data_IF_874228029837
#
_entry.id   IF_874228029837
#
_cell.length_a   1.000
_cell.length_b   1.000
_cell.length_c   1.000
_cell.angle_alpha   90.00
_cell.angle_beta   90.00
_cell.angle_gamma   90.00
#
_symmetry.space_group_name_H-M   'P 1'
#
loop_
_entity.id
_entity.type
_entity.pdbx_description
1 polymer ?
#
# COMPACT_ATOMS: atom_id res chain seq x y z
N UNK A 1 -9.44 2.36 -13.94
CA UNK A 1 -8.53 2.70 -15.14
C UNK A 1 -6.85 2.57 -13.50
N UNK A 2 -5.65 2.54 -14.64
CA UNK A 2 -4.12 2.36 -13.57
C UNK A 2 -3.91 3.40 -13.82
N UNK A 3 -2.89 4.20 -12.96
CA UNK A 3 -1.80 5.17 -12.95
C UNK A 3 -0.75 5.07 -14.07
N UNK A 4 -0.11 3.52 -14.14
CA UNK A 4 0.56 3.37 -15.06
C UNK A 4 0.32 2.48 -15.99
N UNK A 5 -0.97 3.63 -16.96
CA UNK A 5 -1.32 3.27 -18.48
C UNK A 5 -1.54 4.33 -19.40
N UNK A 6 -1.80 4.32 -20.73
CA UNK A 6 -1.11 5.13 -21.81
C UNK A 6 -2.35 6.12 -21.48
N UNK A 7 -3.99 5.49 -21.32
CA UNK A 7 -5.47 6.03 -21.05
C UNK A 7 -5.29 6.72 -19.61
N UNK A 8 -4.27 6.68 -18.66
CA UNK A 8 -4.18 7.82 -17.68
C UNK A 8 -3.10 8.60 -18.26
N UNK A 9 -1.94 8.16 -18.05
CA UNK A 9 -1.03 9.30 -18.55
C UNK A 9 -1.72 10.12 -19.64
N UNK A 10 -2.05 10.26 -20.46
CA UNK A 10 -1.99 11.00 -21.97
C UNK A 10 -3.67 11.58 -22.11
N UNK A 11 -4.72 10.33 -21.98
CA UNK A 11 -5.69 10.91 -21.86
C UNK A 11 -6.32 11.67 -20.44
N UNK A 12 -7.00 10.77 -19.54
CA UNK A 12 -7.04 11.22 -18.40
C UNK A 12 -6.76 12.04 -17.44
N UNK A 13 -5.41 12.16 -17.23
CA UNK A 13 -4.53 13.03 -16.02
C UNK A 13 -4.77 13.90 -16.93
N UNK A 14 -3.96 14.90 -17.96
CA UNK A 14 -3.98 15.95 -18.93
C UNK A 14 -5.40 16.39 -18.34
N UNK A 15 -6.49 16.19 -19.11
CA UNK A 15 -8.15 16.42 -18.61
C UNK A 15 -8.30 16.78 -17.68
N UNK A 16 -8.53 16.10 -16.74
CA UNK A 16 -8.79 16.49 -15.33
C UNK A 16 -8.13 17.59 -14.62
N UNK A 17 -6.61 17.36 -14.90
CA UNK A 17 -5.94 18.50 -14.74
C UNK A 17 -6.50 20.23 -15.17
N UNK A 18 -6.60 19.80 -16.55
CA UNK A 18 -6.90 21.45 -17.28
C UNK A 18 -8.54 21.38 -16.48
N UNK A 19 -9.24 20.66 -16.32
CA UNK A 19 -10.71 20.54 -16.15
C UNK A 19 -10.68 21.66 -14.47
N UNK A 20 -10.05 21.15 -13.70
CA UNK A 20 -9.48 21.24 -12.49
C UNK A 20 -9.13 22.54 -12.22
N UNK A 21 -8.08 23.02 -12.65
CA UNK A 21 -7.21 24.38 -12.87
C UNK A 21 -8.23 25.25 -13.81
N UNK A 22 -9.03 25.08 -14.12
CA UNK A 22 -10.48 26.04 -14.92
C UNK A 22 -10.87 26.16 -14.32
N UNK A 23 -11.54 25.16 -13.53
CA UNK A 23 -12.67 25.64 -12.48
C UNK A 23 -12.52 26.85 -11.45
N UNK A 24 -13.88 27.38 -10.91
CA UNK A 24 -13.50 28.71 -10.03
C UNK A 24 -13.24 27.20 -8.71
N UNK A 25 -12.71 28.32 -7.87
CA UNK A 25 -12.66 27.71 -6.38
C UNK A 25 -13.78 27.03 -5.85
N UNK A 26 -14.93 27.26 -5.88
CA UNK A 26 -15.99 26.64 -5.24
C UNK A 26 -16.11 25.38 -5.75
N UNK A 27 -15.91 24.66 -7.31
CA UNK A 27 -16.28 23.90 -7.79
C UNK A 27 -15.42 22.77 -7.96
N UNK A 28 -13.70 22.87 -7.28
CA UNK A 28 -12.54 22.20 -7.36
C UNK A 28 -12.89 21.24 -6.72
N UNK A 29 -13.82 21.12 -5.78
CA UNK A 29 -14.34 19.85 -4.61
C UNK A 29 -15.46 18.88 -6.09
N UNK A 30 -16.32 19.51 -6.64
CA UNK A 30 -17.18 19.23 -7.77
C UNK A 30 -16.49 18.12 -8.64
N UNK A 31 -15.52 19.13 -9.35
CA UNK A 31 -14.59 18.78 -10.21
C UNK A 31 -13.81 17.25 -9.78
N UNK A 32 -13.03 17.45 -8.41
CA UNK A 32 -12.39 16.03 -8.43
C UNK A 32 -13.23 15.09 -7.94
N UNK A 33 -14.34 15.45 -7.33
CA UNK A 33 -14.74 14.29 -6.95
C UNK A 33 -15.75 13.24 -8.51
N UNK A 34 -16.06 14.54 -9.70
CA UNK A 34 -16.09 13.49 -10.72
C UNK A 34 -15.64 12.99 -11.50
N UNK A 35 -15.03 13.30 -11.59
CA UNK A 35 -13.08 12.83 -11.73
C UNK A 35 -12.49 11.40 -11.23
N UNK A 36 -13.06 11.31 -9.69
CA UNK A 36 -12.79 10.20 -9.65
C UNK A 36 -13.58 9.19 -9.79
N UNK A 37 -14.36 9.59 -9.54
CA UNK A 37 -16.34 9.02 -9.98
C UNK A 37 -15.99 8.07 -11.63
N UNK A 38 -15.40 9.22 -12.37
CA UNK A 38 -15.47 8.44 -13.54
C UNK A 38 -14.00 7.60 -13.62
N UNK A 39 -12.79 8.06 -12.95
CA UNK A 39 -11.81 7.55 -12.91
C UNK A 39 -12.27 5.86 -12.12
N UNK A 40 -13.00 5.69 -11.41
CA UNK A 40 -13.56 4.26 -10.67
C UNK A 40 -14.52 3.83 -11.49
N UNK A 41 -15.19 4.19 -12.10
CA UNK A 41 -16.31 3.42 -12.93
C UNK A 41 -15.97 3.00 -14.17
N UNK A 42 -14.37 3.25 -14.46
CA UNK A 42 -13.91 3.34 -15.94
C UNK A 42 -13.49 1.57 -15.56
N UNK A 43 -13.20 1.29 -14.42
CA UNK A 43 -12.48 0.01 -14.24
C UNK A 43 -14.11 -1.04 -13.19
N UNK A 44 -14.62 -0.50 -12.46
CA UNK A 44 -15.48 -1.29 -11.75
C UNK A 44 -16.66 -0.29 -11.65
N UNK A 45 -18.20 -0.09 -12.96
CA UNK A 45 -19.14 0.45 -13.08
C UNK A 45 -20.31 0.16 -11.82
N UNK A 46 -20.01 -0.99 -11.52
CA UNK A 46 -21.09 -1.42 -10.71
C UNK A 46 -20.75 -1.50 -9.07
N UNK A 47 -19.62 -1.54 -9.05
CA UNK A 47 -19.08 -1.14 -7.41
C UNK A 47 -19.08 0.24 -7.24
N UNK A 48 -19.15 1.56 -7.81
CA UNK A 48 -19.15 2.36 -7.82
C UNK A 48 -20.28 3.27 -7.11
N UNK A 49 -21.56 2.00 -7.32
CA UNK A 49 -22.78 2.20 -6.30
C UNK A 49 -22.27 1.92 -4.83
N UNK A 50 -22.08 0.92 -4.71
CA UNK A 50 -21.39 0.49 -3.41
C UNK A 50 -20.17 1.43 -2.34
N UNK A 51 -19.06 2.43 -3.21
CA UNK A 51 -18.72 3.46 -2.41
C UNK A 51 -19.61 4.43 -2.40
N UNK A 52 -20.10 5.03 -3.14
CA UNK A 52 -21.63 6.09 -2.78
C UNK A 52 -22.44 5.39 -1.90
N UNK A 53 -22.63 4.02 -1.74
CA UNK A 53 -23.87 3.73 -0.40
C UNK A 53 -22.31 3.94 1.10
N UNK A 54 -21.35 3.72 0.81
CA UNK A 54 -19.89 3.79 1.90
C UNK A 54 -20.22 5.11 2.20
N UNK A 55 -19.97 6.27 1.31
CA UNK A 55 -19.53 7.62 1.10
C UNK A 55 -21.62 8.38 2.28
N UNK A 56 -22.37 7.87 1.50
CA UNK A 56 -23.89 8.47 2.08
C UNK A 56 -23.74 8.07 3.68
N UNK A 57 -23.56 6.43 4.24
CA UNK A 57 -24.13 6.40 5.16
C UNK A 57 -22.45 7.01 6.31
N UNK A 58 -21.09 6.98 5.99
CA UNK A 58 -20.23 8.40 7.23
C UNK A 58 -20.77 9.13 6.59
N UNK A 59 -21.28 10.11 5.87
CA UNK A 59 -21.45 11.36 6.34
C UNK A 59 -22.94 11.47 7.16
N UNK A 60 -23.88 10.70 7.14
CA UNK A 60 -25.23 10.29 7.88
C UNK A 60 -24.55 10.30 9.17
N UNK A 61 -24.02 9.15 9.14
CA UNK A 61 -23.99 8.28 10.49
C UNK A 61 -22.63 10.17 11.41
N UNK A 62 -21.78 10.62 10.92
CA UNK A 62 -20.62 11.39 11.11
C UNK A 62 -21.85 12.73 11.69
N UNK A 63 -22.86 13.12 10.99
CA UNK A 63 -23.32 13.92 11.33
C UNK A 63 -24.06 13.63 12.93
N UNK A 64 -25.12 12.63 12.58
CA UNK A 64 -25.63 12.22 13.68
C UNK A 64 -24.89 11.82 15.28
N UNK A 65 -23.64 11.64 14.56
CA UNK A 65 -22.66 11.11 15.50
C UNK A 65 -22.23 12.78 16.52
N UNK A 66 -22.07 13.62 15.58
CA UNK A 66 -21.64 14.90 16.21
C UNK A 66 -22.34 15.84 17.04
N UNK A 67 -24.18 15.82 16.33
CA UNK A 67 -25.26 16.00 16.88
C UNK A 67 -25.16 15.36 18.15
N UNK A 68 -25.32 14.38 18.36
CA UNK A 68 -25.40 13.50 19.76
C UNK A 68 -24.14 13.63 20.85
N UNK A 69 -23.31 14.47 20.38
CA UNK A 69 -21.80 14.15 21.10
C UNK A 69 -22.19 14.56 22.44
N UNK A 70 -21.50 13.20 23.44
CA UNK A 70 -21.83 13.45 24.86
C UNK A 70 -23.02 12.65 25.19
N UNK A 71 -23.86 12.19 23.87
CA UNK A 71 -24.71 11.12 24.53
C UNK A 71 -24.89 9.89 24.59
N UNK A 72 -25.22 8.42 24.73
CA UNK A 72 -24.98 7.50 24.28
C UNK A 72 -25.77 7.32 23.10
N UNK A 73 -26.81 8.17 22.81
CA UNK A 73 -27.07 8.31 21.17
C UNK A 73 -25.64 8.13 20.31
N UNK A 74 -24.70 8.90 20.70
CA UNK A 74 -24.21 8.72 19.72
C UNK A 74 -22.93 7.84 19.67
N UNK A 75 -22.76 7.01 20.53
CA UNK A 75 -22.06 5.90 20.68
C UNK A 75 -22.90 4.91 20.14
N UNK A 76 -24.19 4.55 19.59
CA UNK A 76 -25.36 3.83 18.91
C UNK A 76 -24.96 4.15 17.80
N UNK A 77 -24.81 5.37 17.32
CA UNK A 77 -24.72 5.54 15.95
C UNK A 77 -23.28 5.29 15.77
N UNK A 78 -22.34 5.37 16.12
CA UNK A 78 -20.57 5.45 16.03
C UNK A 78 -20.97 3.11 16.00
N UNK A 79 -21.56 2.55 16.86
CA UNK A 79 -21.41 1.33 16.74
C UNK A 79 -22.07 0.65 14.86
N UNK A 80 -23.55 1.49 14.70
CA UNK A 80 -24.07 1.17 13.87
C UNK A 80 -22.91 1.52 12.42
N UNK A 81 -22.80 2.52 12.36
CA UNK A 81 -21.69 3.01 11.10
C UNK A 81 -20.27 1.70 10.89
N UNK A 82 -19.63 1.68 12.37
CA UNK A 82 -18.83 0.61 12.44
C UNK A 82 -19.10 -1.07 11.61
N UNK A 83 -20.70 -1.57 12.18
CA UNK A 83 -21.39 -1.98 11.81
C UNK A 83 -21.49 -2.40 10.03
N UNK A 84 -22.09 -1.50 9.66
CA UNK A 84 -22.80 -1.29 8.30
C UNK A 84 -20.91 -1.34 7.44
N UNK A 85 -20.10 -0.73 8.02
CA UNK A 85 -18.69 -0.41 6.95
C UNK A 85 -18.19 -2.26 7.07
N UNK A 86 -17.81 -2.30 8.12
CA UNK A 86 -17.56 -4.03 8.67
C UNK A 86 -18.23 -5.02 7.83
N UNK A 87 -19.71 -4.75 7.92
CA UNK A 87 -20.76 -5.62 7.45
C UNK A 87 -20.62 -5.84 5.90
N UNK A 88 -20.29 -4.60 5.46
CA UNK A 88 -19.96 -4.39 3.69
C UNK A 88 -19.11 -5.42 3.22
N UNK A 89 -17.39 -4.47 4.02
CA UNK A 89 -16.40 -5.12 3.99
C UNK A 89 -16.68 -6.75 4.24
N UNK A 90 -17.30 -7.36 4.90
CA UNK A 90 -16.97 -8.45 5.44
C UNK A 90 -17.79 -9.74 4.48
N UNK A 91 -18.91 -8.91 3.93
CA UNK A 91 -19.94 -9.77 2.69
C UNK A 91 -18.97 -9.70 1.32
N UNK A 92 -18.68 -9.18 1.04
CA UNK A 92 -17.99 -8.68 -0.53
C UNK A 92 -16.31 -9.70 -0.69
N UNK A 93 -15.81 -9.11 0.77
CA UNK A 93 -14.22 -9.75 0.96
C UNK A 93 -14.17 -11.28 1.41
N UNK A 94 -14.76 -11.16 2.17
CA UNK A 94 -15.01 -12.66 3.32
C UNK A 94 -15.86 -13.66 3.30
N UNK A 95 -17.00 -13.68 2.96
CA UNK A 95 -17.69 -14.26 2.84
C UNK A 95 -17.44 -15.71 2.14
N UNK A 96 -17.41 -15.51 0.93
CA UNK A 96 -16.35 -17.16 0.40
C UNK A 96 -15.75 -17.73 0.79
N UNK A 97 -14.67 -16.99 2.03
CA UNK A 97 -13.37 -17.03 2.57
C UNK A 97 -13.81 -18.03 3.90
N UNK A 98 -14.93 -17.83 4.59
CA UNK A 98 -15.51 -18.35 5.31
C UNK A 98 -16.41 -19.48 4.95
N UNK A 99 -17.40 -19.44 4.18
CA UNK A 99 -17.88 -20.68 3.92
C UNK A 99 -17.17 -21.63 3.19
N UNK A 100 -16.16 -21.23 2.35
CA UNK A 100 -14.55 -22.46 2.44
C UNK A 100 -14.34 -23.21 3.18
N UNK A 101 -14.25 -22.24 4.19
CA UNK A 101 -13.46 -22.77 5.57
C UNK A 101 -14.63 -23.65 6.32
N UNK A 102 -15.49 -23.26 6.39
CA UNK A 102 -16.45 -24.09 6.72
C UNK A 102 -16.45 -25.24 6.32
N UNK A 103 -17.10 -25.20 4.61
CA UNK A 103 -17.00 -26.58 4.24
C UNK A 103 -15.98 -27.41 3.99
N UNK A 104 -14.91 -27.24 4.47
CA UNK A 104 -13.39 -27.61 4.14
C UNK A 104 -13.31 -28.36 5.74
N UNK A 105 -13.68 -27.91 6.90
CA UNK A 105 -13.70 -28.37 7.97
C UNK A 105 -15.02 -29.43 8.04
N UNK A 106 -16.23 -28.74 8.16
CA UNK A 106 -17.67 -29.82 8.34
C UNK A 106 -17.66 -30.91 7.19
N UNK A 107 -17.31 -30.80 5.90
CA UNK A 107 -17.91 -31.37 4.94
C UNK A 107 -19.27 -31.02 4.29
N UNK A 108 -19.61 -30.00 4.57
CA UNK A 108 -20.62 -29.07 4.32
C UNK A 108 -20.33 -28.97 2.75
N UNK A 109 -21.41 -28.73 1.65
CA UNK A 109 -21.42 -28.23 0.37
C UNK A 109 -22.06 -27.15 0.02
N UNK A 110 -21.53 -26.17 1.12
CA UNK A 110 -22.28 -24.38 1.24
C UNK A 110 -22.02 -24.14 -0.12
N UNK A 111 -23.22 -23.11 -0.83
CA UNK A 111 -22.77 -22.66 -2.30
C UNK A 111 -21.86 -21.26 -2.01
N UNK A 112 -20.52 -21.35 -2.95
CA UNK A 112 -20.54 -19.92 -2.95
C UNK A 112 -20.73 -18.80 -3.57
N UNK A 113 -20.90 -17.58 -3.19
CA UNK A 113 -21.46 -15.78 -3.92
C UNK A 113 -20.61 -15.77 -5.12
N UNK A 114 -19.26 -16.54 -4.79
CA UNK A 114 -18.82 -15.85 -6.20
C UNK A 114 -18.64 -14.39 -6.30
N UNK A 115 -18.90 -13.32 -5.37
CA UNK A 115 -18.80 -12.24 -5.30
C UNK A 115 -17.19 -12.02 -6.16
N UNK A 116 -17.18 -10.61 -7.25
CA UNK A 116 -15.60 -10.25 -7.20
C UNK A 116 -15.46 -9.24 -6.02
N UNK A 117 -14.09 -9.15 -5.75
CA UNK A 117 -13.48 -8.23 -5.21
C UNK A 117 -13.84 -6.42 -5.34
N UNK A 118 -14.51 -5.98 -4.92
CA UNK A 118 -14.87 -4.02 -5.15
C UNK A 118 -13.08 -3.56 -5.11
N UNK A 119 -12.89 -3.26 -6.07
CA UNK A 119 -11.32 -2.45 -6.43
C UNK A 119 -11.33 -1.20 -4.43
N UNK A 120 -10.51 -0.96 -3.97
CA UNK A 120 -10.28 -0.18 -2.93
C UNK A 120 -11.16 -0.19 -1.72
N UNK A 121 -11.98 -1.13 -1.79
CA UNK A 121 -13.06 -1.71 -0.39
C UNK A 121 -12.71 -1.42 0.76
N UNK A 122 -11.38 -2.13 0.72
CA UNK A 122 -10.51 -2.30 2.32
C UNK A 122 -10.29 -0.81 2.56
N UNK A 123 -9.67 0.24 1.63
CA UNK A 123 -9.25 2.16 1.72
C UNK A 123 -10.16 2.64 1.73
N UNK A 124 -11.43 2.63 1.05
CA UNK A 124 -12.36 3.41 1.48
C UNK A 124 -12.93 3.03 3.06
N UNK A 125 -13.36 2.15 2.99
CA UNK A 125 -14.02 1.46 4.65
C UNK A 125 -13.29 2.29 5.89
N UNK A 126 -11.50 2.62 5.31
CA UNK A 126 -11.05 2.04 6.44
C UNK A 126 -11.12 3.99 6.56
N UNK A 127 -11.17 4.77 5.27
CA UNK A 127 -11.15 6.15 5.30
C UNK A 127 -12.48 6.29 5.92
N UNK A 128 -13.72 6.13 5.95
CA UNK A 128 -15.03 6.12 6.31
C UNK A 128 -14.88 5.65 8.06
N UNK A 129 -14.20 5.02 7.89
CA UNK A 129 -14.01 4.77 9.42
C UNK A 129 -13.19 5.65 10.17
N UNK A 130 -12.11 5.72 9.79
CA UNK A 130 -11.57 6.65 10.96
C UNK A 130 -12.15 7.89 10.69
N UNK A 131 -13.07 8.45 10.04
CA UNK A 131 -13.66 9.68 9.63
C UNK A 131 -14.80 9.59 10.83
N UNK A 132 -15.64 8.40 11.10
CA UNK A 132 -16.60 8.58 12.15
C UNK A 132 -16.14 8.26 12.93
N UNK A 133 -14.80 7.52 13.78
CA UNK A 133 -14.45 7.64 14.94
C UNK A 133 -13.51 8.93 15.61
N UNK A 134 -13.23 9.34 14.41
CA UNK A 134 -12.60 11.27 14.64
C UNK A 134 -13.50 11.98 14.99
N UNK A 135 -14.94 11.96 14.62
CA UNK A 135 -15.79 12.63 14.59
C UNK A 135 -16.34 12.29 16.02
N UNK A 136 -16.34 11.25 16.00
CA UNK A 136 -16.92 10.73 17.87
C UNK A 136 -16.10 10.99 19.14
N UNK A 137 -14.55 10.97 18.58
CA UNK A 137 -13.70 11.16 19.77
C UNK A 137 -13.64 13.04 19.68
N UNK A 138 -14.02 13.58 18.52
CA UNK A 138 -14.02 15.27 18.88
C UNK A 138 -12.84 16.13 18.19
N UNK A 139 -11.79 15.21 17.78
CA UNK A 139 -10.99 15.02 17.35
C UNK A 139 -11.01 16.12 15.66
N UNK A 140 -11.54 15.67 14.69
CA UNK A 140 -12.61 16.40 14.04
C UNK A 140 -14.07 16.96 14.06
N UNK A 141 -14.39 17.89 13.28
CA UNK A 141 -15.81 18.04 13.33
C UNK A 141 -16.49 17.11 12.01
N UNK A 142 -17.63 17.37 12.24
CA UNK A 142 -18.55 16.49 10.96
C UNK A 142 -18.63 17.34 9.94
N UNK A 143 -18.10 16.87 8.82
CA UNK A 143 -18.03 17.51 7.25
C UNK A 143 -19.65 17.60 7.08
N UNK A 144 -19.76 18.91 6.96
CA UNK A 144 -21.58 19.54 6.49
C UNK A 144 -21.82 19.78 5.08
N UNK A 145 -20.77 19.54 4.07
CA UNK A 145 -20.94 19.63 2.52
C UNK A 145 -20.52 17.82 2.07
N UNK A 146 -21.52 17.74 1.58
CA UNK A 146 -21.54 15.98 1.13
C UNK A 146 -20.58 16.01 0.23
N UNK A 147 -20.59 17.35 -0.65
CA UNK A 147 -19.54 16.60 -2.19
C UNK A 147 -18.04 17.22 -1.41
N UNK A 148 -17.35 17.31 -0.20
CA UNK A 148 -16.52 17.58 0.09
C UNK A 148 -15.95 16.33 0.78
N UNK A 149 -16.77 15.68 1.01
CA UNK A 149 -16.85 14.32 2.29
C UNK A 149 -17.08 13.39 0.66
N UNK A 150 -17.53 13.29 -0.16
CA UNK A 150 -17.46 12.56 -1.15
C UNK A 150 -16.33 12.55 -1.93
N UNK A 151 -15.96 13.71 -2.54
CA UNK A 151 -14.43 13.96 -2.92
C UNK A 151 -13.37 13.55 -1.95
N UNK A 152 -13.48 13.44 -0.99
CA UNK A 152 -12.37 13.04 0.24
C UNK A 152 -12.09 11.44 -0.27
N UNK A 153 -13.11 10.56 -0.14
CA UNK A 153 -13.22 9.04 0.32
C UNK A 153 -13.23 8.89 -0.92
N UNK A 154 -13.61 9.55 -2.26
CA UNK A 154 -13.11 8.98 -3.48
C UNK A 154 -12.21 9.73 -4.33
N UNK A 155 -11.16 10.24 -3.58
CA UNK A 155 -10.28 10.88 -4.49
C UNK A 155 -9.56 9.75 -5.01
N UNK A 156 -9.35 10.20 -6.51
CA UNK A 156 -8.63 9.42 -7.54
C UNK A 156 -6.78 8.98 -7.25
N UNK A 157 -6.54 9.72 -6.63
CA UNK A 157 -4.81 9.48 -6.18
C UNK A 157 -4.87 8.45 -5.28
N UNK A 158 -6.04 8.44 -3.95
CA UNK A 158 -5.62 7.79 -3.23
C UNK A 158 -6.32 6.74 -3.06
N UNK A 159 -7.54 6.47 -3.92
CA UNK A 159 -8.40 5.96 -3.65
C UNK A 159 -8.15 3.76 -3.78
N UNK A 160 -6.93 3.75 -4.70
CA UNK A 160 -6.79 2.22 -4.97
C UNK A 160 -6.12 1.70 -3.92
N UNK A 161 -4.96 2.18 -3.79
CA UNK A 161 -3.37 1.62 -3.33
C UNK A 161 -2.75 2.83 -2.92
N UNK A 162 -2.85 4.25 -2.60
CA UNK A 162 -2.06 5.13 -2.19
C UNK A 162 -2.09 4.78 -0.86
N UNK A 163 -1.51 5.93 -0.02
CA UNK A 163 -1.38 5.77 1.16
C UNK A 163 -2.81 6.21 1.88
N UNK A 164 -3.18 5.35 2.76
CA UNK A 164 -4.19 5.33 3.87
C UNK A 164 -4.22 7.16 4.22
N UNK A 165 -4.92 7.97 3.44
CA UNK A 165 -4.99 9.76 4.11
C UNK A 165 -6.52 9.69 5.38
N UNK A 166 -6.46 10.05 6.16
CA UNK A 166 -7.29 10.40 7.34
C UNK A 166 -8.05 11.86 6.54
N UNK A 167 -9.37 11.75 7.17
CA UNK A 167 -10.27 13.30 6.78
C UNK A 167 -9.39 14.10 7.35
N UNK A 168 -8.71 13.96 8.73
CA UNK A 168 -7.99 15.03 9.65
C UNK A 168 -6.71 15.61 8.86
N UNK A 169 -6.12 14.57 8.11
CA UNK A 169 -4.95 15.26 7.31
C UNK A 169 -5.20 16.17 5.86
N UNK A 170 -6.59 16.43 5.79
CA UNK A 170 -6.72 17.21 4.42
C UNK A 170 -7.88 18.13 4.42
N UNK A 171 -8.49 17.93 5.78
CA UNK A 171 -9.49 18.80 5.98
C UNK A 171 -9.77 20.12 5.72
N UNK A 172 -8.29 20.73 6.12
CA UNK A 172 -7.98 22.29 5.79
C UNK A 172 -8.10 21.99 4.41
N UNK A 173 -7.52 21.56 3.70
CA UNK A 173 -7.52 21.56 2.38
C UNK A 173 -8.79 21.30 1.60
N UNK A 174 -9.42 20.54 1.96
CA UNK A 174 -10.55 20.46 1.35
C UNK A 174 -11.61 21.67 1.49
N UNK A 175 -11.33 22.74 2.11
CA UNK A 175 -11.69 23.76 2.59
C UNK A 175 -11.12 24.95 1.85
N UNK A 176 -9.82 24.86 1.92
CA UNK A 176 -9.08 25.81 0.99
C UNK A 176 -7.44 25.66 1.18
N UNK A 177 -7.25 25.30 -0.68
CA UNK A 177 -5.85 25.14 -1.33
C UNK A 177 -5.09 26.25 -1.68
N UNK A 178 -4.25 26.16 -1.49
CA UNK A 178 -3.26 26.76 -2.34
C UNK A 178 -2.63 25.89 -3.48
N UNK A 179 -2.30 26.47 -4.66
CA UNK A 179 -1.56 26.29 -5.87
C UNK A 179 -0.60 26.52 -6.02
N UNK A 180 0.46 26.83 -6.49
CA UNK A 180 1.95 26.82 -6.90
C UNK A 180 2.67 26.14 -7.74
N UNK A 181 3.46 26.94 -8.90
CA UNK A 181 4.55 26.30 -10.17
C UNK A 181 4.89 25.43 -9.03
N UNK A 182 5.77 26.10 -8.35
CA UNK A 182 7.15 25.03 -7.39
C UNK A 182 6.00 23.64 -6.37
N UNK A 183 5.36 23.84 -6.35
CA UNK A 183 4.23 22.60 -5.77
C UNK A 183 4.05 21.64 -7.06
N UNK A 184 3.23 22.17 -8.42
CA UNK A 184 3.30 21.65 -9.10
C UNK A 184 4.85 20.42 -9.45
N UNK A 185 5.60 21.30 -9.94
CA UNK A 185 7.05 20.77 -10.07
C UNK A 185 7.60 20.07 -9.49
N UNK A 186 7.09 20.11 -8.38
CA UNK A 186 8.01 19.17 -6.96
C UNK A 186 6.78 17.98 -7.07
N UNK A 187 5.29 18.08 -7.38
CA UNK A 187 4.35 16.61 -7.81
C UNK A 187 4.78 15.83 -9.16
N UNK A 188 5.18 16.74 -9.61
CA UNK A 188 5.10 16.06 -11.04
C UNK A 188 6.72 15.16 -10.85
N UNK A 189 8.06 15.83 -10.30
CA UNK A 189 9.04 15.29 -10.20
C UNK A 189 8.60 13.64 -9.36
N UNK A 190 8.05 13.87 -8.08
CA UNK A 190 7.55 13.14 -7.21
C UNK A 190 6.64 11.77 -8.33
N UNK A 191 5.62 11.60 -9.03
CA UNK A 191 4.87 10.99 -9.63
C UNK A 191 6.02 10.38 -10.59
N UNK A 192 6.91 11.19 -11.57
CA UNK A 192 8.00 10.27 -12.13
C UNK A 192 8.95 9.51 -11.91
N UNK A 193 8.96 9.85 -10.05
CA UNK A 193 9.79 8.57 -10.01
C UNK A 193 9.10 7.79 -9.01
N UNK A 194 8.15 7.67 -9.03
CA UNK A 194 7.15 6.84 -8.93
C UNK A 194 6.71 5.86 -9.84
N UNK A 195 6.56 6.26 -11.27
CA UNK A 195 6.50 5.92 -12.29
C UNK A 195 7.70 4.68 -12.73
N UNK A 196 8.69 5.22 -12.66
CA UNK A 196 10.13 4.78 -12.99
C UNK A 196 9.81 3.50 -12.17
N UNK A 197 9.83 3.91 -10.77
CA UNK A 197 10.01 2.72 -9.86
C UNK A 197 8.81 1.39 -10.43
N UNK A 198 7.71 1.91 -10.70
CA UNK A 198 6.69 1.07 -11.27
C UNK A 198 7.00 0.37 -12.17
N UNK A 199 7.34 1.34 -13.57
CA UNK A 199 7.81 0.30 -14.95
C UNK A 199 8.96 -0.46 -15.31
N UNK A 200 9.92 0.48 -14.61
CA UNK A 200 11.81 0.44 -15.11
C UNK A 200 12.03 -0.67 -14.17
N UNK A 201 11.59 -0.87 -12.84
CA UNK A 201 12.09 -1.80 -11.47
C UNK A 201 11.33 -2.78 -11.06
N UNK A 202 9.88 -2.10 -10.88
CA UNK A 202 8.77 -3.47 -10.15
C UNK A 202 8.39 -4.44 -11.04
N UNK A 203 7.98 -4.06 -12.59
CA UNK A 203 7.55 -4.90 -13.68
C UNK A 203 8.79 -5.70 -14.11
N UNK A 204 10.13 -5.22 -13.69
CA UNK A 204 11.40 -6.27 -14.50
C UNK A 204 11.51 -7.23 -13.39
N UNK A 205 11.73 -6.78 -12.02
CA UNK A 205 11.45 -7.90 -10.96
C UNK A 205 10.70 -8.85 -11.03
N UNK A 206 8.93 -8.04 -11.13
CA UNK A 206 8.01 -9.29 -11.76
C UNK A 206 8.20 -10.45 -12.84
N UNK A 207 8.95 -9.77 -13.91
CA UNK A 207 9.22 -10.60 -14.75
C UNK A 207 9.86 -11.71 -14.58
N UNK A 208 11.06 -11.28 -13.67
CA UNK A 208 12.28 -12.83 -13.21
C UNK A 208 11.36 -13.40 -11.97
N UNK A 209 10.75 -12.89 -10.98
CA UNK A 209 9.92 -13.87 -10.52
C UNK A 209 9.20 -14.51 -11.39
N UNK A 210 7.96 -14.36 -12.01
CA UNK A 210 7.51 -15.24 -13.00
C UNK A 210 8.19 -16.18 -13.61
N UNK A 211 9.52 -16.15 -13.97
CA UNK A 211 10.19 -16.85 -14.63
C UNK A 211 10.27 -17.99 -13.93
N UNK A 212 10.41 -17.90 -13.01
CA UNK A 212 10.78 -18.54 -11.60
C UNK A 212 9.43 -19.91 -11.39
N UNK A 213 8.26 -18.82 -11.56
CA UNK A 213 7.35 -19.88 -10.91
C UNK A 213 6.42 -20.65 -12.19
N UNK A 214 7.63 -19.95 -14.02
CA UNK A 214 6.94 -21.16 -14.67
C UNK A 214 8.19 -22.30 -15.53
N UNK A 215 9.45 -22.24 -14.45
CA UNK A 215 10.37 -23.28 -14.73
C UNK A 215 10.30 -24.27 -14.60
N UNK A 216 10.93 -25.34 -15.25
CA UNK A 216 10.71 -26.95 -14.86
C UNK A 216 12.48 -26.89 -14.49
N UNK A 217 13.52 -26.01 -14.56
CA UNK A 217 14.95 -26.23 -13.93
C UNK A 217 15.14 -25.46 -12.55
N UNK A 218 14.14 -25.88 -11.48
CA UNK A 218 14.24 -25.22 -10.21
C UNK A 218 15.73 -25.87 -9.66
N UNK A 219 16.32 -24.73 -8.98
CA UNK A 219 17.40 -24.63 -7.82
C UNK A 219 17.33 -23.73 -6.93
N UNK A 220 17.93 -24.35 -5.99
CA UNK A 220 18.61 -23.46 -4.41
C UNK A 220 18.79 -22.12 -5.03
N UNK A 221 19.51 -21.24 -5.88
CA UNK A 221 20.11 -20.46 -6.55
C UNK A 221 18.78 -19.62 -7.08
N UNK A 222 17.73 -20.83 -7.55
CA UNK A 222 16.61 -19.78 -8.80
C UNK A 222 15.17 -19.31 -7.46
N UNK A 223 15.47 -20.34 -6.28
CA UNK A 223 14.57 -19.77 -5.40
C UNK A 223 14.69 -18.87 -4.79
N UNK A 224 15.80 -18.49 -4.24
CA UNK A 224 16.45 -17.03 -3.73
C UNK A 224 16.36 -16.18 -5.02
N UNK A 225 16.90 -16.09 -5.90
CA UNK A 225 17.01 -14.96 -7.41
C UNK A 225 15.21 -14.88 -6.84
N UNK A 226 14.51 -15.87 -6.87
CA UNK A 226 12.94 -15.20 -7.40
C UNK A 226 12.59 -14.47 -5.54
N UNK A 227 12.77 -15.05 -4.66
CA UNK A 227 12.72 -14.41 -3.34
C UNK A 227 13.38 -13.06 -3.45
N UNK A 228 14.40 -12.58 -3.76
CA UNK A 228 14.97 -11.02 -4.27
C UNK A 228 13.92 -10.74 -4.46
N UNK A 229 13.71 -10.90 -6.20
CA UNK A 229 12.89 -10.38 -7.10
C UNK A 229 11.40 -10.26 -6.96
N UNK A 230 11.23 -10.87 -5.89
CA UNK A 230 9.46 -10.37 -5.57
C UNK A 230 9.81 -9.75 -3.87
N UNK A 231 10.43 -9.37 -3.15
CA UNK A 231 10.55 -8.51 -2.23
C UNK A 231 10.98 -7.24 -2.92
N UNK A 232 11.92 -6.90 -3.99
CA UNK A 232 11.64 -5.71 -4.86
C UNK A 232 10.77 -5.53 -5.16
N UNK A 233 10.33 -6.10 -6.34
CA UNK A 233 8.79 -6.26 -7.03
C UNK A 233 7.56 -5.61 -5.91
N UNK A 234 7.42 -5.91 -4.48
CA UNK A 234 6.40 -5.29 -3.86
C UNK A 234 6.59 -3.90 -3.84
N UNK A 235 8.03 -3.69 -2.87
CA UNK A 235 8.47 -2.82 -2.00
C UNK A 235 8.74 -1.63 -3.76
N UNK A 236 8.71 -2.14 -5.05
CA UNK A 236 9.26 -0.80 -5.91
C UNK A 236 7.45 -0.28 -6.89
N UNK A 237 7.12 -2.09 -6.71
CA UNK A 237 5.36 -1.66 -6.65
C UNK A 237 4.74 -0.56 -6.28
N UNK A 238 4.50 -0.95 -4.85
CA UNK A 238 3.87 -0.46 -4.02
C UNK A 238 4.30 1.21 -3.27
N UNK A 239 5.62 1.23 -3.50
CA UNK A 239 6.11 2.53 -3.31
C UNK A 239 6.39 3.41 -4.75
N UNK A 240 6.40 2.77 -5.57
CA UNK A 240 5.77 3.37 -6.88
C UNK A 240 4.95 4.28 -6.69
N UNK A 241 4.00 3.29 -6.70
CA UNK A 241 2.15 3.84 -6.75
C UNK A 241 1.78 5.34 -5.44
N UNK A 242 2.72 4.64 -4.16
CA UNK A 242 2.35 6.13 -3.13
C UNK A 242 3.41 7.22 -3.60
N UNK A 243 4.17 7.29 -4.42
CA UNK A 243 4.91 8.07 -4.87
C UNK A 243 4.05 8.65 -6.03
N UNK A 244 3.74 8.19 -6.65
CA UNK A 244 2.63 8.62 -7.55
C UNK A 244 1.42 9.38 -7.10
N UNK A 245 0.72 8.79 -6.24
CA UNK A 245 -0.20 9.11 -5.26
C UNK A 245 0.12 10.74 -4.64
N UNK A 246 1.14 10.46 -4.01
CA UNK A 246 1.28 11.65 -3.02
C UNK A 246 1.91 12.87 -4.26
N UNK A 247 2.62 12.76 -5.30
CA UNK A 247 2.93 13.55 -6.76
C UNK A 247 1.67 13.96 -6.90
N UNK A 248 0.60 13.21 -7.17
CA UNK A 248 -0.42 13.78 -7.71
C UNK A 248 -1.88 14.98 -7.10
N UNK A 249 -1.43 14.53 -5.64
CA UNK A 249 -2.17 15.08 -4.58
C UNK A 249 -1.25 16.25 -3.87
N UNK A 250 0.25 16.82 -4.35
CA UNK A 250 1.01 18.13 -4.10
C UNK A 250 0.71 18.22 -5.64
N UNK A 251 0.38 18.52 -6.82
CA UNK A 251 -0.32 19.07 -7.86
C UNK A 251 -1.79 19.57 -8.02
N UNK A 252 -2.45 18.55 -7.37
CA UNK A 252 -3.78 19.40 -6.76
C UNK A 252 -3.79 20.38 -5.47
N UNK A 253 -2.94 20.34 -4.79
CA UNK A 253 -2.44 20.97 -3.69
C UNK A 253 -2.81 20.57 -2.23
N UNK A 254 -3.34 19.65 -2.07
CA UNK A 254 -3.09 18.29 -0.79
C UNK A 254 -1.58 17.16 -0.81
N UNK A 255 -1.43 17.53 1.14
CA UNK A 255 -0.54 16.90 1.24
C UNK A 255 -0.68 15.64 2.00
N UNK A 256 -0.10 14.61 1.73
CA UNK A 256 -0.83 12.98 1.82
C UNK A 256 0.30 12.72 2.39
N UNK A 257 0.27 12.00 3.03
CA UNK A 257 1.55 11.51 4.17
C UNK A 257 2.77 10.65 3.44
N UNK A 258 3.83 10.44 3.77
CA UNK A 258 4.94 9.46 3.51
C UNK A 258 4.39 7.57 3.93
N UNK A 259 4.76 6.83 3.00
CA UNK A 259 3.98 5.67 3.08
C UNK A 259 5.44 4.42 3.09
N UNK A 260 6.23 5.16 2.67
CA UNK A 260 7.75 3.68 2.80
C UNK A 260 8.65 5.09 3.24
N UNK A 261 9.28 4.31 3.83
CA UNK A 261 11.21 5.39 4.81
C UNK A 261 12.19 3.91 4.34
N UNK A 262 12.64 3.85 3.27
CA UNK A 262 13.87 2.84 2.82
C UNK A 262 13.69 1.67 4.11
N UNK A 263 12.98 0.92 3.81
CA UNK A 263 12.06 -0.43 4.75
C UNK A 263 13.15 -1.29 4.87
N UNK A 264 14.27 -1.68 3.59
CA UNK A 264 14.94 -2.74 4.01
C UNK A 264 16.41 -2.01 4.51
N UNK A 265 16.93 -1.06 4.82
CA UNK A 265 17.66 -0.82 5.89
C UNK A 265 17.29 -1.19 7.60
N UNK A 266 16.35 -1.14 7.98
CA UNK A 266 15.68 -1.89 9.12
C UNK A 266 17.03 -2.53 9.59
N UNK A 267 17.07 -2.31 11.00
CA UNK A 267 18.00 -3.36 11.67
C UNK A 267 17.12 -4.54 12.75
N UNK A 268 15.95 -4.52 12.93
CA UNK A 268 14.89 -5.04 12.99
C UNK A 268 13.05 -4.83 12.55
N UNK A 269 12.44 -5.99 12.67
CA UNK A 269 11.21 -6.42 12.52
C UNK A 269 10.44 -5.31 12.83
N UNK A 270 10.76 -5.01 13.67
CA UNK A 270 9.98 -3.63 14.55
C UNK A 270 10.40 -2.24 13.73
N UNK A 271 11.70 -2.11 13.32
CA UNK A 271 11.63 -1.33 12.62
C UNK A 271 11.54 -1.02 11.31
N UNK A 272 11.49 -2.40 10.75
CA UNK A 272 10.68 -2.38 8.99
C UNK A 272 9.30 -1.88 9.56
N UNK A 273 8.68 -2.51 10.11
CA UNK A 273 6.61 -2.03 9.99
C UNK A 273 7.03 -0.53 10.20
N UNK A 274 7.92 -0.13 11.03
CA UNK A 274 7.64 1.78 10.81
C UNK A 274 8.02 2.38 9.69
N UNK A 275 8.95 1.91 8.57
CA UNK A 275 9.19 2.11 7.48
C UNK A 275 8.41 1.82 6.43
N UNK A 276 8.03 0.97 6.96
CA UNK A 276 7.02 0.20 5.53
C UNK A 276 5.76 0.13 6.09
N UNK A 277 4.89 0.32 4.56
CA UNK A 277 3.15 0.90 4.98
C UNK A 277 2.69 1.59 5.95
N UNK A 278 3.34 2.93 6.01
CA UNK A 278 3.14 3.80 7.40
C UNK A 278 2.03 4.43 8.04
N UNK A 279 0.83 4.41 6.44
CA UNK A 279 -0.15 5.20 6.72
C UNK A 279 -1.06 4.01 7.30
N UNK A 280 -0.86 2.26 7.34
CA UNK A 280 -1.41 1.56 7.61
C UNK A 280 -0.87 1.24 8.91
N UNK A 281 -0.21 1.28 9.17
CA UNK A 281 0.44 0.72 10.40
C UNK A 281 0.31 2.09 11.71
N UNK A 282 0.24 3.00 11.21
CA UNK A 282 -0.71 4.32 12.15
C UNK A 282 -2.28 4.15 11.96
N UNK A 283 -2.60 3.55 11.23
CA UNK A 283 -4.26 3.51 10.99
C UNK A 283 -4.36 2.01 12.19
N UNK A 284 -4.02 1.84 11.94
CA UNK A 284 -3.87 0.17 13.13
C UNK A 284 -3.53 -0.09 14.45
N UNK A 285 -2.73 1.43 14.70
CA UNK A 285 -2.24 1.98 16.02
C UNK A 285 -3.52 2.36 16.47
N UNK A 286 -3.76 3.27 16.29
CA UNK A 286 -4.61 4.40 16.81
C UNK A 286 -5.92 4.00 16.62
N UNK A 287 -6.58 3.37 15.57
CA UNK A 287 -7.93 2.78 15.45
C UNK A 287 -8.42 1.53 16.43
N UNK A 288 -7.08 0.47 16.41
CA UNK A 288 -6.90 -0.61 17.10
C UNK A 288 -6.14 -0.84 18.11
N UNK A 289 -5.06 -0.76 18.15
CA UNK A 289 -3.94 -0.87 19.25
C UNK A 289 -4.28 -0.19 20.16
N UNK A 290 -4.45 1.39 20.36
CA UNK A 290 -4.68 1.88 21.44
C UNK A 290 -5.81 1.87 22.27
N UNK A 291 -6.75 1.69 21.43
CA UNK A 291 -8.30 1.41 21.94
C UNK A 291 -8.61 -0.09 22.44
N UNK A 292 -7.64 -1.20 22.61
CA UNK A 292 -7.99 -2.18 23.33
C UNK A 292 -6.97 -2.35 24.71
N UNK A 293 -6.39 -0.98 24.52
CA UNK A 293 -5.32 -0.28 25.91
C UNK A 293 -3.88 -0.19 25.99
N UNK A 294 -3.24 -0.60 24.60
CA UNK A 294 -1.92 -0.40 23.51
C UNK A 294 -1.26 -1.12 24.24
N UNK A 295 -0.24 -0.34 25.11
CA UNK A 295 0.63 -1.14 26.01
C UNK A 295 0.85 -0.56 27.37
N UNK A 296 -0.19 0.42 28.01
CA UNK A 296 -0.79 0.90 29.03
C UNK A 296 -1.28 -0.04 30.37
N UNK A 297 -1.76 -1.43 30.15
CA UNK A 297 -2.84 -2.30 30.23
C UNK A 297 -1.64 -4.18 31.11
N UNK A 298 -0.70 -3.85 31.33
CA UNK A 298 0.53 -4.62 31.02
C UNK A 298 1.09 -5.37 30.28
N UNK A 299 2.72 -5.96 30.33
CA UNK A 299 3.01 -7.12 28.99
C UNK A 299 2.16 -7.98 28.61
N UNK A 300 1.41 -8.64 29.19
CA UNK A 300 0.38 -9.95 28.82
C UNK A 300 -1.07 -9.22 27.98
N UNK A 301 -1.32 -7.95 28.12
CA UNK A 301 -2.49 -7.37 27.35
C UNK A 301 -1.68 -6.65 26.21
N UNK A 302 -0.19 -6.46 26.52
CA UNK A 302 0.38 -6.08 24.86
C UNK A 302 0.47 -7.08 23.92
N UNK A 303 0.86 -7.87 24.59
CA UNK A 303 1.16 -9.14 23.35
C UNK A 303 0.09 -9.47 22.79
N UNK A 304 -1.17 -9.49 23.66
CA UNK A 304 -2.30 -10.06 23.15
C UNK A 304 -3.14 -8.69 21.95
N UNK A 305 -2.97 -7.70 22.20
CA UNK A 305 -2.47 -6.73 21.36
C UNK A 305 -2.16 -6.87 20.19
N UNK A 306 -0.46 -6.50 20.11
CA UNK A 306 0.14 -7.31 18.79
C UNK A 306 -0.08 -8.53 18.33
N UNK A 307 -0.83 -9.34 18.69
CA UNK A 307 -1.25 -10.75 18.04
C UNK A 307 -2.63 -10.06 17.65
N UNK A 308 -3.60 -9.69 18.30
CA UNK A 308 -5.16 -9.14 17.96
C UNK A 308 -4.70 -8.61 16.43
N UNK A 309 -3.87 -7.59 16.28
CA UNK A 309 -3.69 -6.25 15.24
C UNK A 309 -2.71 -6.77 14.35
N UNK A 310 -2.11 -8.04 14.64
CA UNK A 310 -1.15 -8.46 13.20
C UNK A 310 -2.26 -9.46 12.18
N UNK A 311 -3.12 -10.35 13.24
CA UNK A 311 -4.00 -11.20 12.88
C UNK A 311 -5.08 -10.55 11.60
N UNK A 312 -5.58 -9.26 12.35
CA UNK A 312 -6.20 -8.32 11.53
C UNK A 312 -5.45 -7.55 10.55
N UNK A 313 -4.21 -7.23 10.29
CA UNK A 313 -3.57 -6.98 9.24
C UNK A 313 -3.42 -7.65 8.13
N UNK A 314 -3.19 -9.04 8.61
CA UNK A 314 -2.59 -10.15 7.73
C UNK A 314 -4.41 -10.38 7.14
N UNK A 315 -5.46 -10.22 7.65
CA UNK A 315 -6.93 -10.18 7.26
C UNK A 315 -7.11 -9.42 6.56
N UNK A 316 -6.86 -8.10 6.48
CA UNK A 316 -7.13 -6.92 5.85
C UNK A 316 -6.41 -6.79 4.57
N UNK A 317 -5.22 -7.91 4.66
CA UNK A 317 -4.65 -8.03 3.07
C UNK A 317 -5.18 -8.89 2.32
N UNK A 318 -5.25 -10.05 3.02
CA UNK A 318 -6.56 -10.92 1.59
C UNK A 318 -7.70 -11.95 2.88
N UNK A 319 -8.28 -12.32 1.85
CA UNK A 319 -9.15 -13.23 2.40
C UNK A 319 -8.74 -15.07 1.88
N UNK A 320 -6.86 -15.27 3.00
CA UNK A 320 -7.01 -16.79 2.67
C UNK A 320 -5.69 -16.72 3.75
N UNK A 321 -6.08 -18.11 3.56
CA UNK A 321 -4.86 -18.36 5.20
C UNK A 321 -3.26 -18.04 5.10
N UNK A 322 -3.31 -18.42 4.51
CA UNK A 322 -1.70 -17.80 4.01
C UNK A 322 -1.63 -16.20 4.04
N UNK A 323 -2.51 -15.30 3.99
CA UNK A 323 -2.68 -13.91 4.86
C UNK A 323 -2.39 -13.93 6.02
N UNK A 324 -3.29 -14.62 6.73
CA UNK A 324 -3.55 -15.00 7.87
C UNK A 324 -2.31 -15.55 8.85
N UNK A 325 -1.37 -16.91 8.02
CA UNK A 325 -0.53 -17.31 8.52
C UNK A 325 0.84 -16.21 8.52
N UNK A 326 0.17 -15.33 7.24
CA UNK A 326 1.57 -14.28 7.17
C UNK A 326 1.51 -13.25 8.47
N UNK A 327 0.20 -12.54 8.70
CA UNK A 327 -0.18 -12.10 9.62
C UNK A 327 0.59 -12.46 11.30
N UNK A 328 0.47 -13.70 11.35
CA UNK A 328 0.87 -14.36 12.51
C UNK A 328 2.65 -14.75 12.58
N UNK A 329 2.80 -14.84 11.35
CA UNK A 329 4.70 -14.68 11.36
C UNK A 329 5.54 -13.38 11.64
N UNK A 330 4.62 -12.34 11.68
CA UNK A 330 4.93 -10.92 11.92
C UNK A 330 4.77 -11.22 13.14
N UNK A 331 3.56 -11.32 13.80
CA UNK A 331 3.06 -11.34 15.35
C UNK A 331 4.13 -11.84 16.10
N UNK A 332 4.55 -13.16 15.49
CA UNK A 332 5.56 -14.01 16.36
C UNK A 332 7.08 -13.40 16.49
N UNK A 333 7.52 -12.45 15.45
CA UNK A 333 8.45 -12.04 15.32
C UNK A 333 8.60 -10.97 16.14
N UNK A 334 7.61 -10.20 16.28
CA UNK A 334 7.58 -9.22 16.88
C UNK A 334 7.04 -9.05 18.21
N UNK A 335 6.44 -10.18 18.73
CA UNK A 335 6.54 -10.61 20.13
C UNK A 335 7.85 -11.46 20.40
N UNK A 336 8.43 -11.66 19.67
CA UNK A 336 10.10 -12.53 20.39
C UNK A 336 11.41 -11.45 20.30
N UNK A 337 10.70 -10.32 19.55
CA UNK A 337 11.80 -8.91 19.25
C UNK A 337 11.84 -8.54 21.00
N UNK A 338 10.51 -8.10 20.98
CA UNK A 338 9.94 -7.20 21.94
C UNK A 338 10.42 -7.55 23.44
N UNK A 339 10.00 -8.82 24.02
CA UNK A 339 11.06 -10.47 24.49
C UNK A 339 12.05 -10.38 24.86
N UNK A 340 12.84 -10.15 24.15
CA UNK A 340 14.35 -10.92 24.04
C UNK A 340 15.41 -10.05 23.06
N UNK A 341 15.04 -10.33 21.88
CA UNK A 341 16.17 -9.53 20.56
C UNK A 341 16.14 -8.26 20.76
N UNK A 342 15.46 -7.21 20.90
CA UNK A 342 15.18 -6.20 20.33
C UNK A 342 17.06 -5.29 20.97
N UNK A 343 17.25 -5.49 21.94
CA UNK A 343 18.49 -4.65 22.23
C UNK A 343 19.34 -5.14 22.28
N UNK A 344 19.70 -7.01 21.65
CA UNK A 344 20.75 -7.18 20.75
C UNK A 344 20.96 -7.24 19.41
N UNK A 345 19.70 -6.67 18.53
CA UNK A 345 19.49 -6.30 17.24
C UNK A 345 20.12 -5.12 17.21
N UNK A 346 19.89 -3.84 17.86
CA UNK A 346 20.22 -2.51 18.56
C UNK A 346 20.98 -1.84 19.03
N UNK A 347 22.12 -3.40 18.95
CA UNK A 347 23.51 -3.17 19.70
C UNK A 347 24.29 -3.69 18.46
N UNK A 348 23.97 -5.26 17.67
CA UNK A 348 24.73 -5.42 16.82
C UNK A 348 24.09 -5.09 15.44
N UNK A 349 23.75 -4.34 15.04
CA UNK A 349 23.22 -3.41 13.16
C UNK A 349 23.38 -4.33 13.02
N UNK A 350 25.09 -5.45 12.27
CA UNK A 350 25.17 -5.91 11.06
C UNK A 350 24.52 -6.77 11.11
N UNK A 351 23.87 -7.67 12.10
CA UNK A 351 23.24 -9.03 12.36
C UNK A 351 21.66 -8.35 12.67
N UNK A 352 21.49 -7.82 13.31
CA UNK A 352 20.25 -6.87 13.19
C UNK A 352 19.85 -6.95 11.65
N UNK A 353 20.23 -6.21 10.62
CA UNK A 353 20.34 -6.17 9.27
C UNK A 353 19.77 -7.68 8.17
N UNK A 354 20.91 -8.72 8.45
CA UNK A 354 20.89 -9.64 8.52
C UNK A 354 19.61 -10.62 8.80
N UNK A 355 19.49 -10.16 10.28
CA UNK A 355 17.88 -10.90 11.09
C UNK A 355 16.49 -10.54 10.15
N UNK A 356 16.28 -8.98 9.75
CA UNK A 356 15.67 -8.32 9.38
C UNK A 356 15.36 -8.49 7.99
N UNK A 357 16.07 -8.67 7.23
CA UNK A 357 16.13 -9.18 5.56
C UNK A 357 15.75 -10.91 5.68
N UNK A 358 16.48 -11.56 6.22
CA UNK A 358 16.19 -12.96 6.34
C UNK A 358 14.56 -13.04 6.59
N UNK A 359 14.28 -12.73 7.55
CA UNK A 359 12.80 -13.49 8.04
C UNK A 359 11.64 -12.74 7.20
N UNK A 360 12.16 -11.27 6.85
CA UNK A 360 11.40 -10.42 5.80
C UNK A 360 10.90 -10.98 4.26
N UNK A 361 12.30 -11.55 3.67
CA UNK A 361 12.18 -12.62 2.66
C UNK A 361 10.95 -13.76 2.95
N UNK A 362 11.33 -14.30 3.88
CA UNK A 362 10.68 -15.55 3.87
C UNK A 362 9.28 -15.08 3.97
N UNK A 363 8.97 -14.10 5.08
CA UNK A 363 7.58 -13.54 5.43
C UNK A 363 6.81 -13.07 3.87
N UNK A 364 7.62 -12.26 3.06
CA UNK A 364 6.89 -11.90 1.34
C UNK A 364 7.06 -13.60 0.70
N UNK A 365 7.81 -14.44 0.65
CA UNK A 365 7.56 -15.93 -0.19
C UNK A 365 6.41 -16.62 0.62
N UNK A 366 6.09 -15.92 2.03
CA UNK A 366 4.58 -17.10 2.46
C UNK A 366 3.77 -15.68 1.57
N UNK A 367 3.66 -14.47 2.15
CA UNK A 367 2.56 -13.71 1.14
C UNK A 367 2.45 -13.87 -0.10
N UNK A 368 3.66 -14.65 -0.82
CA UNK A 368 2.87 -14.57 -2.48
C UNK A 368 2.91 -15.84 -2.78
N UNK A 369 2.14 -16.85 -1.52
CA UNK A 369 2.02 -18.28 -2.36
C UNK A 369 0.40 -18.63 -1.94
N UNK A 370 0.44 -19.31 -3.01
CA UNK A 370 -1.18 -19.75 -3.25
C UNK A 370 -1.66 -20.44 -1.83
N UNK A 371 -0.90 -21.21 -1.49
CA UNK A 371 -1.06 -22.27 0.05
C UNK A 371 -0.27 -21.88 1.06
N UNK A 372 -0.21 -22.50 2.20
CA UNK A 372 0.35 -22.93 3.03
C UNK A 372 1.78 -23.84 2.57
N UNK A 373 1.33 -24.86 2.26
CA UNK A 373 2.00 -26.16 1.84
C UNK A 373 3.03 -25.24 0.74
N UNK A 374 2.47 -24.41 -0.27
CA UNK A 374 3.65 -24.02 -1.29
C UNK A 374 4.68 -23.43 -0.73
N UNK A 375 4.04 -22.29 0.66
CA UNK A 375 4.96 -21.51 1.28
C UNK A 375 6.20 -22.48 1.92
N UNK A 376 5.94 -23.63 2.59
CA UNK A 376 6.78 -24.61 3.40
C UNK A 376 7.49 -25.05 2.06
N UNK A 377 7.30 -25.46 1.24
CA UNK A 377 7.79 -26.02 -0.28
C UNK A 377 9.01 -25.42 -0.42
N UNK A 378 8.49 -24.05 -0.69
CA UNK A 378 9.27 -22.99 -0.87
C UNK A 378 10.43 -22.60 -0.48
N UNK A 379 10.14 -22.29 0.90
CA UNK A 379 11.13 -22.01 2.27
C UNK A 379 11.74 -23.30 2.12
N UNK A 380 11.63 -24.55 2.30
CA UNK A 380 12.40 -25.47 2.61
C UNK A 380 13.23 -25.76 1.39
N UNK A 381 13.18 -25.06 0.07
CA UNK A 381 14.09 -25.09 -0.95
C UNK A 381 15.43 -24.49 -0.73
N UNK A 382 14.57 -22.76 -0.36
CA UNK A 382 15.80 -22.14 0.12
C UNK A 382 16.68 -22.18 0.94
N UNK A 383 16.19 -23.30 1.97
CA UNK A 383 16.85 -23.69 2.73
C UNK A 383 18.06 -25.01 2.67
N UNK A 384 18.11 -25.23 1.46
CA UNK A 384 18.07 -27.01 0.74
C UNK A 384 17.67 -28.20 1.02
N UNK A 385 16.47 -28.11 1.59
CA UNK A 385 16.13 -29.35 2.24
C UNK A 385 14.92 -29.62 0.95
N UNK A 386 14.71 -29.02 0.47
CA UNK A 386 14.12 -29.31 -1.04
C UNK A 386 14.25 -30.74 -1.90
N UNK A 387 15.86 -30.97 -2.06
CA UNK A 387 16.47 -32.12 -2.83
C UNK A 387 16.85 -31.16 -4.24
N UNK A 388 16.82 -30.41 -4.02
CA UNK A 388 17.20 -29.18 -5.37
C UNK A 388 18.52 -28.95 -5.62
N UNK A 389 19.15 -29.15 -6.80
CA UNK A 389 20.78 -28.63 -6.95
C UNK A 389 20.87 -26.98 -6.27
N UNK A 390 21.86 -26.73 -5.94
CA UNK A 390 22.68 -25.52 -5.70
C UNK A 390 22.01 -24.64 -6.80
N UNK A 391 22.26 -25.30 -8.14
CA UNK A 391 22.47 -24.39 -9.25
C UNK A 391 21.59 -24.60 -10.49
N UNK A 392 21.40 -23.92 -11.33
CA UNK A 392 21.37 -24.63 -13.01
C UNK A 392 20.84 -23.93 -13.69
N UNK A 393 21.19 -24.28 -14.87
CA UNK A 393 21.12 -23.62 -15.76
C UNK A 393 20.59 -22.16 -16.18
N UNK A 394 19.24 -22.21 -16.34
CA UNK A 394 18.55 -21.30 -15.77
C UNK A 394 18.60 -19.98 -14.82
N UNK A 395 18.79 -20.50 -13.74
CA UNK A 395 19.30 -19.60 -12.36
C UNK A 395 20.97 -18.80 -12.64
N UNK A 396 21.51 -19.75 -13.34
CA UNK A 396 23.05 -18.38 -13.89
C UNK A 396 22.81 -17.35 -14.95
N UNK A 397 21.63 -18.15 -15.81
CA UNK A 397 21.23 -17.07 -17.22
C UNK A 397 21.05 -15.98 -16.46
N UNK A 398 19.44 -16.07 -15.77
CA UNK A 398 18.30 -15.20 -15.30
C UNK A 398 19.56 -14.69 -14.13
N UNK A 399 20.57 -14.65 -13.35
CA UNK A 399 21.49 -13.96 -13.05
C UNK A 399 22.69 -12.73 -13.36
N UNK A 400 22.77 -13.57 -14.55
CA UNK A 400 23.93 -12.88 -15.10
C UNK A 400 22.90 -11.53 -16.02
N UNK A 401 21.30 -12.08 -16.75
CA UNK A 401 20.77 -11.01 -17.61
C UNK A 401 19.99 -9.86 -16.50
N UNK A 402 19.77 -10.61 -15.28
CA UNK A 402 18.89 -9.24 -13.89
C UNK A 402 19.89 -8.87 -13.43
N UNK A 403 21.46 -9.38 -13.25
CA UNK A 403 22.30 -9.07 -12.18
C UNK A 403 22.57 -7.23 -11.97
N UNK A 404 22.84 -6.99 -13.09
CA UNK A 404 22.94 -5.51 -13.08
C UNK A 404 21.50 -5.04 -12.75
N UNK A 405 20.68 -5.07 -13.21
CA UNK A 405 19.35 -4.73 -13.04
C UNK A 405 19.17 -5.20 -11.05
N UNK A 406 19.36 -6.07 -10.68
CA UNK A 406 19.12 -6.53 -9.15
C UNK A 406 20.12 -5.12 -8.56
N UNK A 407 21.17 -4.96 -8.46
CA UNK A 407 22.11 -4.63 -8.05
C UNK A 407 21.70 -2.89 -7.98
N UNK A 408 21.26 -2.60 -9.25
CA UNK A 408 20.45 -1.41 -9.38
C UNK A 408 19.30 -0.73 -8.32
N UNK A 409 17.92 -1.83 -8.13
CA UNK A 409 17.26 -2.46 -7.66
C UNK A 409 17.52 -1.94 -6.02
N UNK A 410 18.66 -2.91 -5.70
CA UNK A 410 19.19 -2.82 -3.90
C UNK A 410 19.82 -1.45 -3.50
N UNK A 411 20.84 -0.79 -4.56
CA UNK A 411 20.61 0.67 -4.57
C UNK A 411 19.38 1.51 -4.00
N UNK A 412 18.24 1.57 -5.35
CA UNK A 412 17.51 2.34 -5.30
C UNK A 412 16.68 1.84 -3.94
N UNK A 413 16.71 0.69 -3.17
CA UNK A 413 15.67 0.64 -2.16
C UNK A 413 16.75 1.11 -0.61
N UNK A 414 17.61 2.04 -0.81
CA UNK A 414 18.56 2.33 0.38
C UNK A 414 18.48 4.13 0.21
N UNK A 415 18.30 4.80 1.11
CA UNK A 415 18.76 6.58 1.43
C UNK A 415 20.21 6.82 0.13
N UNK A 416 20.93 5.55 -0.07
CA UNK A 416 22.14 6.21 -0.72
C UNK A 416 21.96 7.14 -2.37
N UNK A 417 20.83 7.04 -2.95
CA UNK A 417 20.55 8.06 -4.55
C UNK A 417 20.47 8.91 -3.87
N UNK A 418 19.40 9.24 -2.47
CA UNK A 418 19.11 10.62 -2.13
C UNK A 418 20.34 11.63 -1.64
N UNK A 419 21.07 10.66 -0.98
CA UNK A 419 22.37 11.14 -0.29
C UNK A 419 23.13 11.46 -0.84
N UNK A 420 23.60 10.94 -2.24
CA UNK A 420 24.46 11.42 -3.19
C UNK A 420 24.05 12.86 -3.93
N UNK A 421 22.67 12.66 -4.55
CA UNK A 421 22.09 14.10 -4.62
C UNK A 421 22.13 15.27 -3.84
N UNK A 422 22.32 15.01 -2.56
CA UNK A 422 21.99 15.93 -1.24
C UNK A 422 23.38 16.57 -1.03
N UNK A 423 24.44 15.63 -1.08
CA UNK A 423 25.49 15.92 -0.79
C UNK A 423 26.47 16.85 -2.85
N UNK A 424 25.90 16.50 -3.62
CA UNK A 424 26.51 17.14 -4.85
C UNK A 424 25.51 18.50 -4.71
N UNK A 425 24.53 18.74 -4.32
CA UNK A 425 23.65 19.89 -3.65
C UNK A 425 24.25 21.19 -3.02
N UNK A 426 25.85 20.58 -2.34
CA UNK A 426 26.22 21.59 -1.59
C UNK A 426 27.15 22.22 -1.82
N UNK A 427 27.42 22.04 -3.15
CA UNK A 427 28.51 22.37 -4.07
C UNK A 427 27.34 23.40 -5.22
N UNK A 428 27.70 24.63 -4.92
CA UNK A 428 27.12 25.94 -6.08
C UNK A 428 27.14 25.02 -7.65
N UNK A 429 28.27 24.96 -8.19
CA UNK A 429 28.68 24.41 -9.49
C UNK A 429 27.76 23.50 -9.71
N UNK A 430 27.56 22.22 -8.68
CA UNK A 430 27.11 20.77 -8.94
C UNK A 430 25.56 21.58 -8.72
N UNK A 431 24.98 21.66 -7.72
CA UNK A 431 23.22 22.93 -8.11
C UNK A 431 23.08 23.03 -8.90
N UNK A 432 23.64 23.61 -9.56
CA UNK A 432 23.25 25.07 -10.93
C UNK A 432 23.02 23.59 -11.83
N UNK A 433 24.14 22.82 -12.01
CA UNK A 433 24.28 21.41 -13.26
C UNK A 433 22.95 20.70 -12.99
N UNK A 434 23.00 20.24 -11.76
CA UNK A 434 21.64 19.35 -11.23
C UNK A 434 20.20 19.97 -11.93
N UNK A 435 20.04 21.36 -11.13
CA UNK A 435 18.96 22.27 -12.24
C UNK A 435 18.55 22.13 -13.26
N UNK A 436 19.95 22.25 -14.10
CA UNK A 436 19.44 22.05 -15.64
C UNK A 436 19.12 20.76 -16.43
N UNK A 437 20.31 19.93 -15.61
CA UNK A 437 19.58 18.72 -15.59
C UNK A 437 18.15 18.17 -15.58
N UNK A 438 17.50 18.96 -14.46
CA UNK A 438 16.21 18.12 -13.95
C UNK A 438 15.13 17.59 -15.17
N UNK A 439 14.96 18.52 -15.70
CA UNK A 439 14.36 18.23 -16.93
C UNK A 439 14.14 16.95 -17.24
N UNK A 440 15.49 16.42 -17.87
CA UNK A 440 16.10 15.30 -18.76
C UNK A 440 15.88 14.21 -17.29
N UNK A 441 15.70 14.11 -15.95
CA UNK A 441 15.69 13.54 -15.26
C UNK A 441 13.92 13.21 -14.83
N UNK A 442 13.28 13.94 -15.65
CA UNK A 442 11.54 13.91 -15.74
C UNK A 442 11.45 13.25 -16.96
N UNK A 443 11.71 14.22 -18.08
CA UNK A 443 11.96 13.02 -19.39
C UNK A 443 11.74 11.70 -19.63
N UNK A 444 13.44 11.44 -19.35
CA UNK A 444 14.27 10.53 -19.70
C UNK A 444 13.04 9.02 -19.12
N UNK A 445 12.76 9.28 -17.76
CA UNK A 445 11.77 7.76 -17.02
C UNK A 445 10.64 7.92 -17.70
N UNK A 446 9.88 9.19 -18.16
CA UNK A 446 8.33 9.38 -18.93
C UNK A 446 8.91 8.72 -19.86
N UNK A 447 9.51 9.23 -21.20
CA UNK A 447 9.65 8.09 -22.40
C UNK A 447 10.03 6.60 -22.19
N UNK A 448 11.11 6.67 -21.35
CA UNK A 448 11.19 5.04 -21.67
C UNK A 448 10.29 4.32 -20.13
N UNK A 449 9.20 4.91 -19.36
CA UNK A 449 8.19 3.69 -19.24
C UNK A 449 7.04 3.85 -20.18
N UNK A 450 7.25 5.01 -20.61
CA UNK A 450 5.97 5.04 -21.96
C UNK A 450 6.22 4.26 -23.03
N UNK A 451 7.60 3.76 -23.04
CA UNK A 451 8.22 2.78 -24.72
C UNK A 451 7.67 1.37 -24.24
N UNK A 452 7.86 1.11 -22.44
CA UNK A 452 7.65 -0.03 -21.85
C UNK A 452 6.15 -0.08 -21.57
N UNK A 453 5.20 0.72 -21.26
CA UNK A 453 3.89 0.35 -21.31
C UNK A 453 3.19 -0.02 -22.76
N UNK A 454 3.79 0.84 -23.96
CA UNK A 454 3.53 0.69 -25.33
C UNK A 454 3.75 -0.62 -25.69
N UNK A 455 4.76 -1.30 -24.88
CA UNK A 455 5.56 -2.69 -25.66
C UNK A 455 4.83 -3.98 -25.25
N UNK A 456 4.76 -3.80 -24.04
CA UNK A 456 4.44 -4.21 -22.23
C UNK A 456 2.87 -4.68 -22.48
N UNK A 457 2.38 -6.01 -21.99
CA UNK A 457 0.99 -6.24 -21.43
C UNK A 457 0.90 -5.81 -20.36
N UNK A 458 -0.87 -5.27 -20.40
CA UNK A 458 -1.49 -4.73 -19.08
C UNK A 458 -0.79 -5.77 -18.06
N UNK A 459 0.09 -4.75 -17.00
CA UNK A 459 0.72 -5.39 -15.54
C UNK A 459 0.11 -4.14 -14.55
N UNK A 460 -0.81 -5.07 -14.15
CA UNK A 460 -1.85 -4.84 -13.06
C UNK A 460 -0.78 -4.32 -11.49
N UNK A 461 -1.16 -3.29 -10.55
CA UNK A 461 -0.68 -3.51 -9.40
C UNK A 461 -0.72 -4.86 -8.69
N UNK A 462 0.35 -5.37 -7.77
CA UNK A 462 0.09 -6.32 -6.99
C UNK A 462 -1.34 -6.40 -6.16
N UNK A 463 -1.71 -4.65 -5.66
CA UNK A 463 -2.26 -4.90 -4.69
C UNK A 463 -3.87 -5.23 -5.19
N UNK A 464 -3.84 -5.13 -6.66
CA UNK A 464 -5.40 -5.97 -7.28
C UNK A 464 -5.61 -7.11 -7.03
N UNK A 465 -4.52 -8.00 -6.81
CA UNK A 465 -4.40 -9.44 -6.61
C UNK A 465 -5.39 -9.84 -5.33
N UNK A 466 -5.33 -9.00 -3.75
CA UNK A 466 -5.14 -9.68 -2.87
C UNK A 466 -6.63 -8.62 -2.50
#
# INVERSE_FOLDING_TARGET
MLFSSVPFLFYFLPAALLIYFAAPRQLKNAVLLLASLFFYAWGEPKYMLLMLVSIVQGYGFGLLIEKHRGQKASKVFLTLSILVSLGLLGYFKYADFFLSSVNAVTGLSLPLLKLSLPIGISFYTFQVLSYVIDVYRGETAAQRNFIDLAAYVSLFPQLIAGPIVRYSDVAAELKSRTHSVSAAAEGVRRFTVGFAKKILLANQFGALASAYKSTQDASVLFVWLYALAFLLQVYFDFSGYSDMAIGLGRMLGFHFPENFNYPYISVSITEFWRRWHISLGSWFRDYLYIPLGGSRKGKARQLLNILIVWLATGLWHGAAWTFVLWGLWFAVLLLFEKLALLPVLEKHRVLGHVYTLFFVTLGFVLFDADSAAQAVSRISAMLGAGGLPLSSTQAVYYLKSYGPLLVLGILCATPLPKMIVAKLRKSKDAATALDVLEPLFVLIPLLLGTAFLVDGSFNPFLYFRF
#
